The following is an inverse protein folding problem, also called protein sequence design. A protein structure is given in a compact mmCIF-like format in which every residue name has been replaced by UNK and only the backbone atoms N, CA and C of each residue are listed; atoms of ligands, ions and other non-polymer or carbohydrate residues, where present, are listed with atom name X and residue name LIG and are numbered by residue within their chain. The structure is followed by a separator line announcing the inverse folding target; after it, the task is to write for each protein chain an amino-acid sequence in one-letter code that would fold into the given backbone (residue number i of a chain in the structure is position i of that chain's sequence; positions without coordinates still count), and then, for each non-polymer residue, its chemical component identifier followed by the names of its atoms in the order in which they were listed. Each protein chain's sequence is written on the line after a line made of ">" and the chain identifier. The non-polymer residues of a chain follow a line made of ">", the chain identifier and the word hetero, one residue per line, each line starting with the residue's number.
data_IF_800109331641
#
_entry.id   IF_800109331641
#
_cell.length_a   1.000
_cell.length_b   1.000
_cell.length_c   1.000
_cell.angle_alpha   90.00
_cell.angle_beta   90.00
_cell.angle_gamma   90.00
#
_symmetry.space_group_name_H-M   'P 1'
#
loop_
_entity.id
_entity.type
_entity.pdbx_description
1 polymer ?
#
# COMPACT_ATOMS: atom_id res chain seq x y z
N UNK A 1 6.58 -18.60 -57.21
CA UNK A 1 7.42 -18.91 -57.48
C UNK A 1 8.30 -18.21 -56.93
N UNK A 2 9.08 -18.29 -56.09
CA UNK A 2 10.49 -18.27 -55.46
C UNK A 2 11.71 -17.25 -55.59
N UNK A 3 12.23 -17.23 -54.35
CA UNK A 3 13.67 -17.22 -54.50
C UNK A 3 14.12 -16.22 -54.95
N UNK A 4 15.32 -15.39 -54.19
CA UNK A 4 16.60 -15.06 -53.93
C UNK A 4 17.48 -14.57 -55.35
N UNK A 5 18.55 -13.63 -54.75
CA UNK A 5 20.01 -13.32 -54.39
C UNK A 5 20.05 -11.75 -54.42
N UNK A 6 20.54 -11.76 -53.21
CA UNK A 6 22.26 -11.58 -52.74
C UNK A 6 23.18 -10.98 -53.12
N UNK A 7 23.86 -10.48 -52.37
CA UNK A 7 25.23 -9.70 -52.51
C UNK A 7 25.15 -8.07 -52.96
N UNK A 8 25.82 -7.78 -52.02
CA UNK A 8 26.97 -7.02 -51.06
C UNK A 8 27.43 -5.27 -52.02
N UNK A 9 28.06 -4.57 -51.11
CA UNK A 9 29.00 -4.74 -50.42
C UNK A 9 29.19 -3.22 -49.46
N UNK A 10 29.59 -3.38 -48.06
CA UNK A 10 30.90 -2.32 -48.08
C UNK A 10 31.06 -1.68 -47.65
N UNK A 11 31.40 -1.64 -46.01
CA UNK A 11 31.77 -0.83 -45.19
C UNK A 11 33.42 -1.20 -44.88
N UNK A 12 34.26 -0.72 -45.44
CA UNK A 12 35.96 -1.53 -44.79
C UNK A 12 35.76 -0.89 -43.79
N UNK A 13 36.78 -1.49 -42.48
CA UNK A 13 37.69 -1.43 -41.82
C UNK A 13 37.82 -0.27 -41.18
N UNK A 14 37.93 0.34 -39.90
CA UNK A 14 38.76 1.46 -39.19
C UNK A 14 38.56 0.16 -37.78
N UNK A 15 40.11 -0.39 -37.73
CA UNK A 15 40.69 -0.56 -36.77
C UNK A 15 41.75 0.07 -35.66
N UNK A 16 40.79 0.46 -34.65
CA UNK A 16 41.63 0.85 -33.51
C UNK A 16 41.37 0.26 -32.44
N UNK A 17 42.45 -0.70 -32.01
CA UNK A 17 43.19 -1.16 -30.90
C UNK A 17 42.82 -0.09 -29.67
N UNK A 18 42.22 -1.56 -28.54
CA UNK A 18 43.30 -0.95 -27.09
C UNK A 18 41.88 -0.06 -26.44
N UNK A 19 40.99 -1.19 -25.80
CA UNK A 19 41.18 -1.47 -24.23
C UNK A 19 40.49 -2.41 -23.81
N UNK A 20 41.08 -3.64 -23.20
CA UNK A 20 40.35 -4.33 -22.24
C UNK A 20 40.15 -3.34 -20.88
N UNK A 21 38.67 -3.35 -20.63
CA UNK A 21 37.94 -3.07 -19.80
C UNK A 21 37.12 -4.65 -19.28
N UNK A 22 37.89 -5.11 -18.31
CA UNK A 22 37.15 -6.66 -17.61
C UNK A 22 35.84 -6.07 -16.79
N UNK A 23 34.57 -5.56 -17.56
CA UNK A 23 33.56 -5.68 -16.58
C UNK A 23 33.50 -6.74 -15.67
N UNK A 24 33.06 -6.93 -14.76
CA UNK A 24 32.79 -7.80 -13.57
C UNK A 24 31.42 -8.21 -13.82
N UNK A 25 31.03 -9.51 -13.88
CA UNK A 25 29.39 -9.97 -14.55
C UNK A 25 28.67 -9.39 -12.89
N UNK A 26 27.91 -8.35 -13.53
CA UNK A 26 27.01 -7.98 -12.63
C UNK A 26 25.92 -8.76 -12.67
N UNK A 27 26.22 -9.52 -11.39
CA UNK A 27 25.60 -10.70 -11.19
C UNK A 27 24.10 -10.14 -10.48
N UNK A 28 22.82 -9.99 -11.19
CA UNK A 28 21.22 -9.47 -10.55
C UNK A 28 20.75 -10.17 -9.80
N UNK A 29 21.73 -9.90 -8.52
CA UNK A 29 20.99 -10.64 -7.25
C UNK A 29 19.35 -10.11 -7.50
N UNK A 30 18.44 -11.36 -7.94
CA UNK A 30 17.04 -10.71 -7.43
C UNK A 30 17.16 -10.51 -6.02
N UNK A 31 16.11 -9.78 -5.57
CA UNK A 31 15.69 -9.67 -4.32
C UNK A 31 15.35 -10.63 -3.61
N UNK A 32 15.39 -11.18 -2.76
CA UNK A 32 14.78 -12.24 -2.36
C UNK A 32 13.35 -11.91 -1.71
N UNK A 33 12.55 -12.83 -2.59
CA UNK A 33 10.90 -12.63 -2.53
C UNK A 33 10.76 -11.82 -0.44
N UNK A 34 10.38 -10.74 -1.03
CA UNK A 34 9.65 -10.06 0.45
C UNK A 34 9.19 -11.14 0.69
N UNK A 35 9.19 -11.61 2.03
CA UNK A 35 8.88 -12.13 3.38
C UNK A 35 7.81 -10.90 3.54
N UNK A 36 6.61 -11.36 2.85
CA UNK A 36 5.15 -10.56 3.75
C UNK A 36 4.88 -11.19 4.98
N UNK A 37 6.16 -10.36 5.59
CA UNK A 37 5.77 -10.24 7.25
C UNK A 37 4.18 -9.72 7.86
N UNK A 38 3.22 -10.56 8.42
CA UNK A 38 2.38 -9.64 8.80
C UNK A 38 2.40 -7.95 9.10
N UNK A 39 1.60 -7.34 8.73
CA UNK A 39 1.98 -5.73 8.55
C UNK A 39 1.99 -5.99 9.98
N UNK A 40 2.91 -4.30 10.23
CA UNK A 40 3.40 -4.19 11.86
C UNK A 40 1.88 -3.83 12.13
N UNK A 41 0.64 -4.29 13.04
CA UNK A 41 -0.36 -3.73 13.33
C UNK A 41 0.49 -2.58 14.36
N UNK A 42 0.11 -1.25 13.01
CA UNK A 42 0.82 0.03 13.90
C UNK A 42 -0.32 0.83 14.86
N UNK A 43 -0.11 0.28 16.12
CA UNK A 43 -1.41 0.83 17.46
C UNK A 43 -0.50 1.88 17.40
N UNK A 44 -0.30 2.96 17.19
CA UNK A 44 0.09 4.23 17.49
C UNK A 44 -1.12 4.89 17.67
N UNK A 45 -0.72 5.15 19.42
CA UNK A 45 -1.95 5.69 20.35
C UNK A 45 -1.73 7.27 20.35
N UNK A 46 -1.04 8.06 19.53
CA UNK A 46 -0.94 9.26 18.99
C UNK A 46 -1.97 9.89 18.01
N UNK A 47 -1.96 8.48 17.35
CA UNK A 47 -3.06 8.59 15.47
C UNK A 47 -4.56 8.41 16.19
N UNK A 48 -5.49 9.61 15.30
CA UNK A 48 -6.67 9.48 15.40
C UNK A 48 -7.57 9.64 16.62
N UNK A 49 -8.87 10.12 16.61
CA UNK A 49 -9.43 10.24 17.81
C UNK A 49 -9.79 9.07 18.63
N UNK A 50 -10.46 9.14 19.75
CA UNK A 50 -10.11 8.31 20.47
C UNK A 50 -11.50 6.90 20.09
N UNK A 51 -12.23 7.32 19.34
CA UNK A 51 -13.00 6.39 18.87
C UNK A 51 -12.39 5.64 17.89
N UNK A 52 -11.60 5.99 17.02
CA UNK A 52 -10.79 5.15 16.05
C UNK A 52 -9.87 4.23 16.81
N UNK A 53 -8.93 5.31 17.76
CA UNK A 53 -8.12 4.55 18.85
C UNK A 53 -8.72 2.67 19.21
N UNK A 54 -9.80 3.49 20.16
CA UNK A 54 -11.06 2.15 20.44
C UNK A 54 -11.18 1.23 19.56
N UNK A 55 -11.44 1.18 18.05
CA UNK A 55 -11.46 0.35 17.09
C UNK A 55 -10.65 -0.32 16.60
N UNK A 56 -8.91 0.53 16.54
CA UNK A 56 -8.05 -0.20 16.53
C UNK A 56 -7.40 -1.15 17.82
N UNK A 57 -7.70 -0.86 18.48
CA UNK A 57 -8.19 -2.21 20.09
C UNK A 57 -8.77 -3.32 19.78
N UNK A 58 -9.56 -3.03 19.16
CA UNK A 58 -10.68 -4.32 19.15
C UNK A 58 -10.67 -4.65 17.59
N UNK A 59 -9.78 -4.49 16.42
CA UNK A 59 -9.37 -5.13 15.61
C UNK A 59 -8.26 -6.35 15.64
N UNK A 60 -8.75 -6.81 16.40
CA UNK A 60 -8.04 -8.25 16.82
C UNK A 60 -7.73 -8.96 15.68
N UNK A 61 -6.12 -8.87 15.15
CA UNK A 61 -5.67 -9.74 13.57
C UNK A 61 -5.63 -10.74 14.05
N UNK A 62 -6.07 -11.93 14.95
CA UNK A 62 -5.62 -12.98 15.13
C UNK A 62 -7.43 -14.08 15.12
N UNK A 63 -8.07 -13.41 15.85
CA UNK A 63 -9.27 -13.85 15.95
C UNK A 63 -10.55 -13.26 15.09
N UNK A 64 -10.20 -12.19 14.47
CA UNK A 64 -10.98 -11.58 13.58
C UNK A 64 -12.02 -11.53 13.62
N UNK A 65 -12.80 -11.20 14.83
CA UNK A 65 -13.92 -11.13 16.12
C UNK A 65 -14.49 -9.62 15.83
N UNK A 66 -14.02 -8.64 14.95
CA UNK A 66 -14.66 -7.44 14.42
C UNK A 66 -15.28 -7.51 13.60
N UNK A 67 -16.86 -7.77 13.62
CA UNK A 67 -17.68 -7.54 12.67
C UNK A 67 -17.84 -6.39 11.56
N UNK A 68 -18.39 -6.48 10.36
CA UNK A 68 -18.16 -5.70 9.10
C UNK A 68 -19.24 -4.55 10.01
N UNK A 69 -20.17 -4.93 10.64
CA UNK A 69 -21.24 -4.36 10.90
C UNK A 69 -20.75 -3.41 12.27
N UNK A 70 -20.13 -3.41 13.57
CA UNK A 70 -18.90 -2.83 14.11
C UNK A 70 -18.21 -1.30 13.89
N UNK A 71 -17.64 -1.96 12.99
CA UNK A 71 -16.60 -1.38 11.82
C UNK A 71 -17.61 -0.07 11.25
N UNK A 72 -18.01 -0.54 10.46
CA UNK A 72 -19.23 0.72 10.15
C UNK A 72 -20.10 1.41 10.98
N UNK A 73 -20.53 0.74 12.26
CA UNK A 73 -21.04 1.85 13.32
C UNK A 73 -20.75 2.94 13.54
N UNK A 74 -18.78 2.34 13.39
CA UNK A 74 -18.16 3.67 14.39
C UNK A 74 -17.06 4.36 13.21
N UNK A 75 -17.22 3.96 11.86
CA UNK A 75 -17.37 5.13 10.69
C UNK A 75 -18.12 6.18 11.23
N UNK A 76 -19.14 5.57 10.87
CA UNK A 76 -20.28 6.92 11.12
C UNK A 76 -20.90 7.42 12.18
N UNK A 77 -19.94 7.16 13.44
CA UNK A 77 -20.23 7.77 14.46
C UNK A 77 -18.62 9.02 14.33
N UNK A 78 -17.91 8.11 13.99
CA UNK A 78 -16.66 9.44 14.01
C UNK A 78 -16.65 10.47 12.80
N UNK A 79 -17.52 9.75 11.60
CA UNK A 79 -18.00 10.80 10.63
C UNK A 79 -19.06 12.11 11.60
N UNK A 80 -19.49 11.93 12.51
CA UNK A 80 -20.63 12.59 12.62
C UNK A 80 -19.96 13.52 14.28
N UNK A 81 -18.96 13.01 14.67
CA UNK A 81 -17.90 13.80 15.44
C UNK A 81 -17.12 14.51 14.90
N UNK A 82 -16.66 14.44 13.34
CA UNK A 82 -15.82 15.23 12.22
C UNK A 82 -16.49 16.47 12.12
N UNK A 83 -17.73 16.31 11.80
CA UNK A 83 -18.78 16.97 11.74
C UNK A 83 -18.74 18.41 12.83
N UNK A 84 -18.72 18.26 13.63
CA UNK A 84 -18.89 18.67 15.34
C UNK A 84 -17.42 19.45 15.23
N UNK A 85 -16.32 18.94 15.07
CA UNK A 85 -15.60 19.72 15.47
C UNK A 85 -14.70 18.93 14.40
N UNK A 86 -14.39 19.31 13.26
CA UNK A 86 -13.19 18.96 12.46
C UNK A 86 -11.74 18.91 13.10
N UNK A 87 -11.82 20.03 13.56
CA UNK A 87 -10.03 20.39 13.78
C UNK A 87 -9.44 19.79 14.90
N UNK A 88 -10.62 18.74 15.18
CA UNK A 88 -9.74 17.73 16.85
C UNK A 88 -9.58 16.54 15.95
N UNK A 89 -9.52 16.01 14.93
CA UNK A 89 -9.68 15.25 14.18
C UNK A 89 -8.36 14.97 13.26
N UNK A 90 -7.30 16.03 13.28
CA UNK A 90 -6.13 16.51 12.69
C UNK A 90 -5.42 14.82 12.19
N UNK A 91 -4.96 13.81 12.91
CA UNK A 91 -4.62 12.43 12.38
C UNK A 91 -5.46 11.47 12.54
N UNK A 92 -7.01 11.90 12.00
CA UNK A 92 -8.24 10.71 11.60
C UNK A 92 -7.61 9.92 10.53
N UNK A 93 -7.59 11.04 9.95
CA UNK A 93 -6.57 10.57 8.19
C UNK A 93 -5.95 9.51 8.10
N UNK A 94 -4.82 9.21 8.72
CA UNK A 94 -3.67 8.53 8.76
C UNK A 94 -4.33 7.28 9.81
N UNK A 95 -4.97 7.12 10.37
CA UNK A 95 -5.18 6.34 11.36
C UNK A 95 -6.38 5.46 10.43
N UNK A 96 -7.13 6.33 9.56
CA UNK A 96 -8.41 5.46 8.76
C UNK A 96 -7.90 4.49 7.38
N UNK A 97 -6.46 5.23 7.15
CA UNK A 97 -5.60 4.56 6.46
C UNK A 97 -5.08 3.46 6.64
N UNK A 98 -4.08 3.65 8.17
CA UNK A 98 -3.83 2.48 8.84
C UNK A 98 -5.10 1.64 8.94
N UNK A 99 -6.11 1.47 9.43
CA UNK A 99 -7.13 0.70 9.67
C UNK A 99 -7.34 -0.21 8.37
N UNK A 100 -7.79 0.91 7.18
CA UNK A 100 -7.85 0.66 5.62
C UNK A 100 -7.12 -0.77 5.52
N UNK A 101 -5.72 -0.60 4.96
CA UNK A 101 -4.49 -1.33 5.07
C UNK A 101 -4.28 -2.66 6.14
N UNK A 102 -5.15 -2.44 7.40
CA UNK A 102 -5.30 -3.83 8.07
C UNK A 102 -6.27 -4.52 7.52
N UNK A 103 -7.34 -4.45 7.51
CA UNK A 103 -8.20 -4.86 6.68
C UNK A 103 -7.99 -5.59 5.59
N UNK A 104 -7.54 -4.66 4.83
CA UNK A 104 -6.75 -5.75 3.10
C UNK A 104 -5.93 -6.50 3.26
N UNK A 105 -5.03 -6.71 4.13
CA UNK A 105 -4.31 -7.91 4.68
C UNK A 105 -4.83 -8.70 5.72
N UNK A 106 -5.77 -8.94 6.40
CA UNK A 106 -6.85 -9.89 6.97
C UNK A 106 -7.99 -10.65 5.92
N UNK A 107 -7.83 -10.00 4.78
CA UNK A 107 -8.85 -11.11 3.76
C UNK A 107 -10.07 -11.60 4.16
N UNK A 108 -10.96 -11.01 5.40
CA UNK A 108 -12.05 -11.67 5.83
C UNK A 108 -13.20 -11.15 4.86
N UNK A 109 -13.82 -11.91 4.94
CA UNK A 109 -15.53 -12.12 4.28
C UNK A 109 -15.77 -10.20 4.68
N UNK A 110 -16.01 -9.57 4.23
CA UNK A 110 -16.89 -7.91 4.14
C UNK A 110 -15.73 -6.88 4.12
N UNK A 111 -14.16 -7.27 4.74
CA UNK A 111 -12.93 -6.36 5.18
C UNK A 111 -12.72 -5.78 3.82
N UNK A 112 -12.79 -6.22 2.55
CA UNK A 112 -12.46 -5.62 1.76
C UNK A 112 -13.51 -4.59 1.84
N UNK A 113 -15.22 -4.44 1.61
CA UNK A 113 -15.48 -3.31 1.67
C UNK A 113 -15.32 -2.21 2.37
N UNK A 114 -15.35 -2.50 3.60
CA UNK A 114 -14.87 -1.97 4.77
C UNK A 114 -13.51 -1.19 4.77
N UNK A 115 -12.83 -1.56 4.36
CA UNK A 115 -11.15 -1.23 4.19
C UNK A 115 -12.03 -0.04 3.08
N UNK A 116 -12.18 -0.47 1.90
CA UNK A 116 -12.61 0.53 0.99
C UNK A 116 -13.42 1.68 1.58
N UNK A 117 -14.52 1.86 2.28
CA UNK A 117 -15.26 2.97 2.82
C UNK A 117 -13.81 3.47 4.19
N UNK A 118 -13.10 3.25 4.66
CA UNK A 118 -11.87 3.67 5.48
C UNK A 118 -11.10 4.62 4.79
N UNK A 119 -10.80 4.00 3.40
CA UNK A 119 -10.28 4.78 2.60
C UNK A 119 -10.83 6.07 2.18
N UNK A 120 -12.02 6.17 1.43
CA UNK A 120 -13.25 6.88 1.21
C UNK A 120 -13.09 8.02 2.61
N UNK A 121 -13.28 7.56 4.19
CA UNK A 121 -13.42 8.57 4.73
C UNK A 121 -12.04 9.14 5.10
N UNK A 122 -10.72 8.44 4.77
CA UNK A 122 -9.48 9.05 5.09
C UNK A 122 -9.09 10.46 4.60
N UNK A 123 -9.55 9.87 2.86
CA UNK A 123 -9.75 11.31 2.17
C UNK A 123 -10.18 12.40 2.46
N UNK A 124 -11.85 12.40 2.84
CA UNK A 124 -12.36 13.11 3.21
C UNK A 124 -12.08 14.12 3.76
N UNK A 125 -11.25 13.49 5.18
CA UNK A 125 -10.84 14.06 6.56
C UNK A 125 -9.41 14.62 6.08
N UNK A 126 -8.44 14.29 5.15
CA UNK A 126 -7.38 14.56 4.32
C UNK A 126 -7.52 15.84 4.39
N UNK A 127 -7.95 16.74 4.30
CA UNK A 127 -7.92 18.49 3.98
C UNK A 127 -8.37 18.94 5.43
N UNK A 128 -8.40 18.53 6.29
CA UNK A 128 -8.09 19.21 8.06
C UNK A 128 -6.93 18.83 8.67
N UNK A 129 -6.01 18.22 7.70
CA UNK A 129 -4.39 17.82 8.75
C UNK A 129 -3.60 18.59 8.44
#
# INVERSE_FOLDING_TARGET
>A
MSDNTSMESGWANSRSSGRSSSAPPHSCSMPSSIEVAAPPIYQDPSLGCEGLQTLQTHLDWHTGFTTSASLLSAILEHRQAFITSPHDHKTCSKALTQLAFTLEQRKSEGDADTAVALRYESWLVSGWS
#
